data_IF_373219166598
#
_entry.id   IF_373219166598
#
_cell.length_a   1.000
_cell.length_b   1.000
_cell.length_c   1.000
_cell.angle_alpha   90.00
_cell.angle_beta   90.00
_cell.angle_gamma   90.00
#
_symmetry.space_group_name_H-M   'P 1'
#
loop_
_entity.id
_entity.type
_entity.pdbx_description
1 polymer ?
#
# COMPACT_ATOMS: atom_id res chain seq x y z
N UNK A 1 2.16 -9.04 -1.38
CA UNK A 1 2.93 -7.60 -0.80
C UNK A 1 1.72 -7.18 0.21
N UNK A 2 2.08 -6.61 1.50
CA UNK A 2 1.36 -6.84 2.98
C UNK A 2 1.02 -4.73 2.41
N UNK A 3 -0.06 -4.61 2.59
CA UNK A 3 -0.40 -2.76 2.48
C UNK A 3 -1.15 -2.79 3.86
N UNK A 4 -1.04 -1.69 4.93
CA UNK A 4 -1.97 -1.04 5.73
C UNK A 4 -2.78 -0.14 5.57
N UNK A 5 -4.19 -0.09 6.16
CA UNK A 5 -5.02 0.91 5.77
C UNK A 5 -5.77 0.89 6.62
N UNK A 6 -6.70 2.27 6.51
CA UNK A 6 -7.51 2.42 7.34
C UNK A 6 -8.80 2.26 6.75
N UNK A 7 -10.18 1.32 7.14
CA UNK A 7 -11.02 1.06 6.94
C UNK A 7 -12.04 1.90 6.26
N UNK A 8 -11.99 3.25 6.70
CA UNK A 8 -12.66 4.31 7.10
C UNK A 8 -12.15 5.00 4.99
N UNK A 9 -10.93 4.53 4.73
CA UNK A 9 -10.76 5.41 3.30
C UNK A 9 -11.29 4.68 2.24
N UNK A 10 -11.85 6.11 1.34
CA UNK A 10 -12.12 5.52 -0.11
C UNK A 10 -11.50 4.12 -0.76
N UNK A 11 -10.42 4.08 -0.40
CA UNK A 11 -10.41 2.85 -1.47
C UNK A 11 -10.67 1.64 -0.64
N UNK A 12 -11.15 1.54 0.32
CA UNK A 12 -11.81 -0.22 0.58
C UNK A 12 -13.18 0.21 -0.04
N UNK A 13 -14.19 1.25 -0.36
CA UNK A 13 -15.03 1.34 -0.60
C UNK A 13 -14.55 0.73 -2.73
N UNK A 14 -13.83 1.22 -2.94
CA UNK A 14 -13.52 1.04 -4.55
C UNK A 14 -12.90 -0.89 -5.09
N UNK A 15 -12.05 -0.78 -3.54
CA UNK A 15 -11.81 -2.67 -3.32
C UNK A 15 -13.13 -3.62 -3.45
N UNK A 16 -13.77 -2.92 -2.84
CA UNK A 16 -15.84 -3.91 -2.80
C UNK A 16 -15.99 -4.22 -4.08
N UNK A 17 -15.63 -3.15 -5.56
CA UNK A 17 -16.51 -3.44 -6.19
C UNK A 17 -15.98 -4.04 -7.36
N UNK A 18 -14.30 -3.26 -7.05
CA UNK A 18 -13.29 -4.01 -8.88
C UNK A 18 -11.73 -3.71 -7.16
N UNK A 19 -11.30 -5.14 -7.22
CA UNK A 19 -10.19 -5.21 -6.48
C UNK A 19 -8.98 -5.62 -7.75
N UNK A 20 -9.12 -5.04 -8.67
CA UNK A 20 -7.74 -4.92 -9.55
C UNK A 20 -6.77 -2.99 -8.72
N UNK A 21 -5.54 -3.29 -8.82
CA UNK A 21 -5.28 -2.70 -8.39
C UNK A 21 -3.38 -2.45 -9.44
N UNK A 22 -3.02 -0.76 -9.19
CA UNK A 22 -2.16 -0.55 -9.37
C UNK A 22 -1.04 0.26 -8.76
N UNK A 23 0.25 -0.39 -8.06
CA UNK A 23 1.04 0.50 -7.40
C UNK A 23 1.96 0.94 -8.36
N UNK A 24 2.13 2.72 -7.97
CA UNK A 24 3.55 3.15 -8.82
C UNK A 24 4.43 3.28 -7.66
N UNK A 25 5.92 2.78 -7.51
CA UNK A 25 6.59 3.29 -7.27
C UNK A 25 8.11 3.64 -7.72
N UNK A 26 8.39 5.11 -7.33
CA UNK A 26 9.65 5.45 -7.88
C UNK A 26 11.04 5.60 -6.86
N UNK A 27 12.33 5.17 -6.83
CA UNK A 27 13.57 4.91 -6.39
C UNK A 27 13.79 6.19 -7.18
N UNK A 28 14.21 7.47 -6.15
CA UNK A 28 15.33 8.49 -7.00
C UNK A 28 16.54 7.94 -7.12
N UNK A 29 17.68 7.40 -6.34
CA UNK A 29 19.27 7.06 -6.29
C UNK A 29 19.16 6.54 -7.72
N UNK A 30 18.26 5.21 -7.66
CA UNK A 30 18.48 4.48 -9.19
C UNK A 30 17.75 5.12 -10.15
N UNK A 31 16.89 6.39 -10.19
CA UNK A 31 16.00 6.76 -11.29
C UNK A 31 14.87 5.49 -12.18
N UNK A 32 14.12 4.96 -11.15
CA UNK A 32 13.89 3.06 -11.57
C UNK A 32 12.60 3.94 -10.93
N UNK A 33 11.48 3.48 -11.59
CA UNK A 33 10.13 3.04 -11.93
C UNK A 33 9.33 2.13 -12.03
N UNK A 34 9.27 1.64 -10.99
CA UNK A 34 8.14 0.15 -10.98
C UNK A 34 7.18 0.17 -10.61
N UNK A 35 5.89 -0.15 -11.55
CA UNK A 35 4.62 -0.43 -11.84
C UNK A 35 4.39 -1.98 -11.59
N UNK A 36 3.64 -1.82 -10.49
CA UNK A 36 2.84 -3.32 -9.96
C UNK A 36 1.80 -3.58 -10.27
N UNK A 37 1.27 -4.60 -11.43
CA UNK A 37 -0.70 -4.53 -11.22
C UNK A 37 -0.95 -5.73 -11.26
N UNK A 38 -2.25 -6.19 -9.99
CA UNK A 38 -2.65 -7.39 -9.51
C UNK A 38 -3.69 -7.05 -8.96
N UNK A 39 -4.29 -8.23 -7.92
CA UNK A 39 -5.44 -8.23 -7.54
C UNK A 39 -5.37 -7.66 -5.76
N UNK A 40 -6.00 -6.88 -5.64
CA UNK A 40 -6.02 -6.71 -3.52
C UNK A 40 -7.55 -7.44 -2.73
N UNK A 41 -6.86 -8.23 -2.29
CA UNK A 41 -8.13 -8.80 -0.84
C UNK A 41 -7.51 -8.40 0.73
N UNK A 42 -8.48 -8.21 1.17
CA UNK A 42 -8.81 -8.15 2.73
C UNK A 42 -8.10 -9.73 3.40
N UNK A 43 -7.16 -9.11 4.12
CA UNK A 43 -7.41 -9.96 5.21
C UNK A 43 -8.20 -10.23 6.63
N UNK A 44 -8.66 -11.13 6.74
CA UNK A 44 -9.51 -10.99 8.06
C UNK A 44 -8.87 -11.86 9.14
N UNK A 45 -7.80 -12.36 9.24
CA UNK A 45 -6.82 -12.81 10.52
C UNK A 45 -5.56 -11.82 9.62
N UNK A 46 -6.00 -10.72 11.04
CA UNK A 46 -4.92 -9.17 10.97
C UNK A 46 -4.37 -9.18 11.78
N UNK A 47 -4.64 -10.19 13.13
CA UNK A 47 -4.09 -9.45 14.41
C UNK A 47 -2.31 -9.60 14.83
N UNK A 48 -1.94 -10.63 14.34
CA UNK A 48 -0.32 -10.82 14.27
C UNK A 48 0.21 -9.44 13.67
N UNK A 49 -0.44 -8.62 12.50
CA UNK A 49 0.37 -7.51 12.25
C UNK A 49 -0.22 -6.40 12.98
N UNK A 50 -1.18 -6.43 13.50
CA UNK A 50 -1.48 -5.29 14.45
C UNK A 50 -0.26 -5.39 15.82
N UNK A 51 0.07 -6.72 16.46
CA UNK A 51 1.10 -6.95 16.93
C UNK A 51 2.45 -6.55 17.13
N UNK A 52 2.87 -6.38 15.74
CA UNK A 52 3.68 -5.89 15.05
C UNK A 52 3.95 -4.37 14.97
N UNK A 53 3.04 -3.79 15.27
CA UNK A 53 3.10 -2.13 15.10
C UNK A 53 3.73 -1.77 16.33
N UNK A 54 4.43 -0.44 16.31
CA UNK A 54 4.71 0.32 17.55
C UNK A 54 3.51 0.77 17.79
N UNK A 55 3.32 1.55 19.50
CA UNK A 55 3.10 2.32 20.05
C UNK A 55 2.48 3.88 19.31
N UNK A 56 3.09 4.07 18.67
CA UNK A 56 3.07 5.42 17.58
C UNK A 56 1.90 5.06 16.53
N UNK A 57 2.67 4.16 15.75
CA UNK A 57 1.83 3.34 14.63
C UNK A 57 0.08 2.55 15.17
N UNK A 58 -0.01 2.33 16.31
CA UNK A 58 -1.21 2.07 16.90
C UNK A 58 -1.45 3.20 17.09
N UNK A 59 -1.60 3.92 18.10
CA UNK A 59 -2.13 5.41 18.25
C UNK A 59 -2.86 5.76 16.86
N UNK A 60 -2.17 6.25 15.81
CA UNK A 60 -2.56 6.74 14.63
C UNK A 60 -3.72 6.29 13.68
N UNK A 61 -4.35 4.91 14.35
CA UNK A 61 -5.69 4.45 13.94
C UNK A 61 -6.77 4.80 14.44
N UNK A 62 -6.58 5.56 16.07
CA UNK A 62 -7.28 6.23 16.53
C UNK A 62 -7.90 7.60 16.05
N UNK A 63 -7.35 7.82 15.32
CA UNK A 63 -7.27 9.51 14.66
C UNK A 63 -8.56 9.27 13.80
N UNK A 64 -8.92 10.64 13.88
CA UNK A 64 -10.05 11.56 12.89
C UNK A 64 -9.91 10.09 11.71
N UNK A 65 -11.18 10.66 10.71
CA UNK A 65 -10.96 9.71 9.52
C UNK A 65 -10.16 10.36 8.39
N UNK A 66 -9.90 9.55 7.24
CA UNK A 66 -9.00 10.15 6.65
C UNK A 66 -9.73 11.04 5.51
N UNK A 67 -8.94 12.17 5.49
CA UNK A 67 -9.95 13.41 4.45
C UNK A 67 -10.56 14.07 5.08
N UNK A 68 -10.87 13.80 6.34
CA UNK A 68 -12.00 14.86 6.82
C UNK A 68 -11.14 15.85 7.03
N UNK A 69 -12.04 17.05 7.21
CA UNK A 69 -11.13 18.28 7.93
C UNK A 69 -10.53 17.87 9.56
N UNK A 70 -9.34 18.52 9.70
CA UNK A 70 -9.08 18.33 11.10
C UNK A 70 -9.75 19.28 11.98
N UNK A 71 -10.23 18.41 13.33
CA UNK A 71 -10.76 19.80 14.00
C UNK A 71 -9.44 19.40 15.25
N UNK A 72 -9.01 20.42 15.40
CA UNK A 72 -7.83 20.89 16.28
C UNK A 72 -8.28 20.26 17.59
N UNK A 73 -9.40 20.08 18.28
CA UNK A 73 -9.95 19.84 19.46
C UNK A 73 -9.42 18.53 19.67
N UNK A 74 -9.31 17.42 18.70
CA UNK A 74 -9.60 15.84 18.73
C UNK A 74 -8.07 15.50 18.52
N UNK A 75 -7.41 16.40 17.60
CA UNK A 75 -5.82 15.76 17.27
C UNK A 75 -4.70 16.38 17.84
N UNK A 76 -5.45 17.23 18.93
CA UNK A 76 -4.21 17.73 20.19
C UNK A 76 -3.07 17.27 20.55
N UNK A 77 -3.78 16.04 20.87
CA UNK A 77 -2.72 14.76 21.41
C UNK A 77 -1.56 14.24 20.54
N UNK A 78 -0.37 14.72 20.70
CA UNK A 78 0.78 13.80 20.04
C UNK A 78 1.30 12.56 21.17
N UNK A 79 0.33 12.26 22.16
CA UNK A 79 0.70 11.07 23.06
C UNK A 79 0.34 10.28 22.72
N UNK A 80 1.29 9.50 22.45
CA UNK A 80 1.26 8.35 22.20
C UNK A 80 0.77 7.28 23.34
N UNK A 81 -0.10 6.65 23.19
CA UNK A 81 -1.19 5.93 23.56
C UNK A 81 -0.49 4.61 23.98
N UNK A 82 -0.87 4.18 24.16
CA UNK A 82 -0.10 2.72 25.01
C UNK A 82 -0.67 1.40 25.66
N UNK A 83 -0.95 0.26 25.32
CA UNK A 83 -1.68 -0.81 25.71
C UNK A 83 -2.38 -0.98 24.85
N UNK A 84 -2.91 -0.03 23.46
CA UNK A 84 -4.58 -0.09 22.88
C UNK A 84 -4.61 -1.18 22.07
N UNK A 85 -6.11 -1.27 22.10
CA UNK A 85 -6.57 -2.97 21.67
C UNK A 85 -6.27 -2.34 20.25
N UNK A 86 -6.46 -3.63 19.61
CA UNK A 86 -6.79 -3.58 17.83
C UNK A 86 -7.56 -2.76 17.39
N UNK A 87 -7.67 -1.70 16.53
CA UNK A 87 -8.33 -0.69 16.39
C UNK A 87 -9.78 -1.35 15.14
N UNK A 88 -10.64 -1.44 15.16
CA UNK A 88 -11.76 -2.00 14.06
C UNK A 88 -11.51 -1.46 12.50
N UNK A 89 -10.43 -0.18 12.46
CA UNK A 89 -9.94 0.65 11.68
C UNK A 89 -8.89 0.17 10.78
N UNK A 90 -8.57 -0.95 11.65
CA UNK A 90 -7.26 -1.61 11.26
C UNK A 90 -7.26 -2.43 10.14
N UNK A 91 -6.79 -2.37 9.03
CA UNK A 91 -6.86 -3.28 7.60
C UNK A 91 -6.22 -3.29 7.28
N UNK A 92 -6.07 -4.95 7.42
CA UNK A 92 -4.53 -5.36 6.47
C UNK A 92 -4.88 -6.16 4.93
N UNK A 93 -4.72 -5.59 3.80
CA UNK A 93 -5.11 -5.61 2.40
C UNK A 93 -3.41 -6.71 1.96
N UNK A 94 -4.42 -7.54 1.26
CA UNK A 94 -2.81 -8.71 0.53
C UNK A 94 -2.67 -7.84 -0.90
N UNK A 95 -1.66 -7.32 -1.61
CA UNK A 95 -1.89 -7.28 -2.98
C UNK A 95 -1.33 -8.54 -3.74
N UNK A 96 -2.03 -9.49 -4.37
CA UNK A 96 -1.31 -10.58 -5.25
C UNK A 96 -0.66 -9.76 -6.87
N UNK A 97 0.63 -9.77 -6.67
CA UNK A 97 1.36 -9.26 -8.29
C UNK A 97 0.92 -10.35 -9.33
N UNK A 98 0.17 -9.52 -10.34
CA UNK A 98 -0.07 -10.38 -11.63
C UNK A 98 1.23 -9.81 -12.92
N UNK A 99 1.45 -8.92 -12.61
CA UNK A 99 2.92 -7.99 -13.53
C UNK A 99 3.42 -6.82 -12.62
N UNK A 100 5.07 -7.11 -13.52
CA UNK A 100 5.79 -6.01 -13.05
C UNK A 100 6.33 -5.03 -14.14
N UNK A 101 6.33 -3.68 -14.14
CA UNK A 101 6.71 -2.85 -15.19
C UNK A 101 7.68 -2.36 -14.95
N UNK A 102 9.30 -2.45 -15.21
CA UNK A 102 10.37 -1.73 -14.90
C UNK A 102 10.60 -0.64 -15.68
N UNK A 103 10.68 0.75 -15.51
CA UNK A 103 11.23 1.91 -16.09
C UNK A 103 12.25 2.38 -15.77
N UNK A 104 13.82 2.17 -16.48
CA UNK A 104 14.88 2.91 -15.94
C UNK A 104 15.24 4.23 -16.81
N UNK A 105 15.13 5.06 -16.43
CA UNK A 105 15.79 6.51 -16.96
C UNK A 105 16.82 6.83 -17.07
N UNK A 106 17.53 5.72 -17.67
CA UNK A 106 18.91 5.80 -17.85
C UNK A 106 19.42 6.29 -19.16
N UNK A 107 20.57 7.13 -19.24
CA UNK A 107 21.31 7.73 -20.30
C UNK A 107 22.39 7.02 -21.00
N UNK A 108 22.54 7.22 -22.54
CA UNK A 108 21.61 7.73 -23.22
C UNK A 108 20.20 7.53 -23.57
N UNK A 109 19.79 5.98 -23.07
CA UNK A 109 18.52 5.48 -24.00
C UNK A 109 17.58 4.97 -22.51
N UNK A 110 16.44 4.98 -22.47
CA UNK A 110 15.69 4.34 -21.29
C UNK A 110 15.82 3.17 -21.30
N UNK A 111 15.93 2.10 -20.57
CA UNK A 111 15.34 0.70 -20.37
C UNK A 111 13.86 0.66 -19.89
N UNK A 112 13.04 -0.75 -20.21
CA UNK A 112 12.05 -1.03 -19.78
C UNK A 112 11.70 -2.72 -20.19
N UNK A 113 11.24 -3.30 -19.01
CA UNK A 113 11.53 -4.21 -18.38
C UNK A 113 9.86 -4.72 -18.07
N UNK A 114 9.42 -5.91 -18.88
CA UNK A 114 8.03 -6.19 -17.93
C UNK A 114 8.49 -7.81 -17.51
N UNK A 115 7.11 -8.35 -16.54
CA UNK A 115 7.54 -9.42 -16.29
C UNK A 115 5.84 -9.62 -16.07
N UNK A 116 5.50 -10.90 -16.17
CA UNK A 116 4.13 -11.11 -15.91
C UNK A 116 4.00 -12.50 -15.53
N UNK A 117 3.46 -12.78 -14.53
CA UNK A 117 2.54 -13.79 -14.22
C UNK A 117 2.45 -15.05 -14.99
N UNK A 118 1.09 -14.62 -15.62
CA UNK A 118 0.70 -15.47 -16.93
C UNK A 118 2.21 -16.12 -17.82
N UNK A 119 3.35 -15.52 -18.10
CA UNK A 119 4.30 -15.74 -18.47
C UNK A 119 5.41 -16.42 -17.88
N UNK A 120 5.05 -16.71 -16.61
CA UNK A 120 6.23 -17.68 -16.00
C UNK A 120 7.05 -16.83 -15.11
N UNK A 121 6.70 -15.24 -15.10
CA UNK A 121 7.99 -14.43 -14.55
C UNK A 121 8.96 -13.89 -15.61
N UNK A 122 8.68 -14.55 -17.01
CA UNK A 122 9.77 -14.64 -17.85
C UNK A 122 10.79 -12.95 -18.28
N UNK A 123 11.43 -12.43 -18.19
CA UNK A 123 11.82 -10.64 -18.30
C UNK A 123 11.64 -10.71 -20.02
N UNK A 124 10.72 -9.75 -20.11
CA UNK A 124 10.70 -8.93 -21.34
C UNK A 124 11.53 -7.82 -21.53
N UNK A 125 11.91 -7.49 -22.85
CA UNK A 125 12.78 -6.06 -22.46
C UNK A 125 11.39 -5.32 -23.34
N UNK A 126 11.05 -4.18 -23.30
CA UNK A 126 9.96 -3.70 -24.42
C UNK A 126 10.80 -2.09 -24.69
N UNK A 127 9.60 -1.17 -25.38
CA UNK A 127 10.17 -0.27 -26.08
C UNK A 127 9.49 0.83 -24.87
N UNK A 128 10.35 1.83 -24.14
CA UNK A 128 10.32 2.25 -23.05
C UNK A 128 8.78 3.51 -23.24
#
# INVERSE_FOLDING_TARGET
MIIFTDRRSEKIWHLKSNPNAEILWFFLKTKSQFRFKGKIRELTDNKNYWDLLSEKSKTSWFWGSPGEKINPKVQSTHEILSNLPKSENFVVLNFEIDSVDLLKLEQPIHKRYLWEKIKKWEKVEINP
#
